data_IF_600732092126
#
_entry.id   IF_600732092126
#
_cell.length_a   1.000
_cell.length_b   1.000
_cell.length_c   1.000
_cell.angle_alpha   90.00
_cell.angle_beta   90.00
_cell.angle_gamma   90.00
#
_symmetry.space_group_name_H-M   'P 1'
#
loop_
_entity.id
_entity.type
_entity.pdbx_description
1 polymer ?
#
# COMPACT_ATOMS: atom_id res chain seq x y z
N UNK A 1 12.99 26.84 1.97
CA UNK A 1 13.12 26.12 1.43
C UNK A 1 12.81 24.89 1.36
N UNK A 2 11.30 24.79 1.21
CA UNK A 2 10.79 23.11 1.23
C UNK A 2 11.30 22.19 0.98
N UNK A 3 11.84 21.24 1.90
CA UNK A 3 12.50 20.03 2.38
C UNK A 3 11.82 18.80 1.48
N UNK A 4 11.89 18.59 0.25
CA UNK A 4 11.38 17.98 -0.91
C UNK A 4 12.33 16.35 -1.06
N UNK A 5 11.46 14.95 -0.47
CA UNK A 5 11.88 13.61 -1.18
C UNK A 5 12.49 13.64 -2.37
N UNK A 6 13.44 12.69 -2.24
CA UNK A 6 14.21 12.96 -4.17
C UNK A 6 13.50 11.85 -4.50
N UNK A 7 12.83 12.09 -6.11
CA UNK A 7 12.30 11.02 -6.90
C UNK A 7 12.67 9.30 -6.74
N UNK A 8 13.92 9.33 -6.40
CA UNK A 8 14.29 8.14 -6.40
C UNK A 8 14.09 7.38 -5.01
N UNK A 9 13.85 8.28 -4.06
CA UNK A 9 13.39 7.76 -2.72
C UNK A 9 11.86 7.77 -2.20
N UNK A 10 11.48 8.69 -2.88
CA UNK A 10 9.86 8.36 -3.10
C UNK A 10 9.51 7.38 -4.39
N UNK A 11 10.14 6.59 -4.95
CA UNK A 11 10.51 5.82 -5.81
C UNK A 11 10.95 4.46 -5.27
N UNK A 12 11.78 4.42 -4.37
CA UNK A 12 11.99 2.85 -3.77
C UNK A 12 11.26 2.59 -2.67
N UNK A 13 10.93 3.29 -2.14
CA UNK A 13 9.77 3.63 -1.05
C UNK A 13 8.33 2.89 -1.10
N UNK A 14 7.67 3.45 -2.30
CA UNK A 14 6.53 2.93 -3.51
C UNK A 14 6.88 1.68 -3.99
N UNK A 15 8.05 1.33 -4.50
CA UNK A 15 8.60 -0.38 -4.96
C UNK A 15 8.17 -1.19 -3.86
N UNK A 16 9.13 -0.91 -2.75
CA UNK A 16 9.23 -2.04 -1.85
C UNK A 16 7.51 -1.97 -1.16
N UNK A 17 6.51 -1.34 -1.34
CA UNK A 17 5.28 -1.32 -1.01
C UNK A 17 4.00 -2.45 -1.92
N UNK A 18 5.09 -2.21 -3.20
CA UNK A 18 4.17 -2.73 -4.14
C UNK A 18 5.12 -4.95 -3.54
N UNK A 19 6.34 -4.94 -3.93
CA UNK A 19 7.11 -6.01 -3.34
C UNK A 19 6.26 -7.09 -2.16
N UNK A 20 5.66 -6.04 -1.18
CA UNK A 20 5.47 -6.44 0.15
C UNK A 20 3.85 -6.96 -0.06
N UNK A 21 2.69 -6.32 -1.08
CA UNK A 21 1.53 -6.99 -1.16
C UNK A 21 1.60 -8.24 -2.43
N UNK A 22 2.56 -8.31 -3.65
CA UNK A 22 2.26 -8.88 -4.59
C UNK A 22 3.57 -10.33 -4.38
N UNK A 23 4.67 -9.70 -3.27
CA UNK A 23 5.54 -10.97 -3.15
C UNK A 23 5.01 -11.88 -1.28
N UNK A 24 3.98 -12.16 -1.29
CA UNK A 24 3.21 -12.99 -0.57
C UNK A 24 2.88 -14.33 -1.01
N UNK A 25 2.98 -14.95 -0.06
CA UNK A 25 2.64 -16.44 -0.53
C UNK A 25 1.08 -16.34 -0.78
N UNK A 26 0.67 -15.98 -1.39
CA UNK A 26 -0.55 -15.48 -2.12
C UNK A 26 -0.76 -14.11 -2.45
N UNK A 27 -2.38 -14.06 -2.65
CA UNK A 27 -2.56 -12.47 -3.44
C UNK A 27 -2.45 -11.73 -2.24
N UNK A 28 -2.27 -10.20 -2.26
CA UNK A 28 -2.89 -9.25 -1.35
C UNK A 28 -4.56 -9.16 -0.96
N UNK A 29 -4.43 -8.56 -0.04
CA UNK A 29 -6.28 -8.80 0.49
C UNK A 29 -6.41 -7.40 1.34
N UNK A 30 -7.65 -6.53 0.45
CA UNK A 30 -8.04 -5.06 1.64
C UNK A 30 -8.82 -5.88 2.73
N UNK A 31 -8.95 -5.58 3.44
CA UNK A 31 -10.07 -6.25 4.35
C UNK A 31 -10.74 -4.83 5.26
N UNK A 32 -11.90 -5.09 5.54
CA UNK A 32 -12.74 -3.85 6.36
C UNK A 32 -13.43 -4.83 7.51
N UNK A 33 -13.07 -3.91 8.61
CA UNK A 33 -13.75 -5.00 9.61
C UNK A 33 -14.74 -3.68 10.86
N UNK A 34 -15.29 -3.68 11.37
CA UNK A 34 -16.36 -2.88 12.77
C UNK A 34 -15.37 -2.38 13.85
N UNK A 35 -14.21 -2.58 14.18
CA UNK A 35 -13.46 -2.48 15.42
C UNK A 35 -13.18 -0.87 14.96
N UNK A 36 -12.55 0.00 15.96
CA UNK A 36 -11.97 0.73 15.98
C UNK A 36 -10.92 0.46 15.28
N UNK A 37 -10.04 1.89 14.18
CA UNK A 37 -8.59 2.65 13.87
C UNK A 37 -8.11 1.26 14.73
N UNK A 38 -7.25 0.72 14.28
CA UNK A 38 -5.82 0.16 14.98
C UNK A 38 -5.10 1.38 15.23
N UNK A 39 -4.00 0.95 16.37
CA UNK A 39 -3.20 2.05 17.09
C UNK A 39 -1.94 2.65 15.83
N UNK A 40 -1.53 1.66 14.58
CA UNK A 40 -0.71 1.78 13.76
C UNK A 40 -0.84 0.42 12.96
N UNK A 41 0.43 0.42 11.78
CA UNK A 41 -0.17 -0.36 10.36
C UNK A 41 0.52 -1.43 11.12
N UNK A 42 0.56 -1.68 12.02
CA UNK A 42 1.60 -3.20 13.16
C UNK A 42 0.71 -4.13 14.07
N UNK A 43 -0.54 -2.98 14.25
CA UNK A 43 -1.13 -3.64 15.06
C UNK A 43 -2.72 -4.44 14.48
N UNK A 44 -2.45 -5.42 14.92
CA UNK A 44 -3.91 -6.36 14.37
C UNK A 44 -5.54 -5.64 14.60
N UNK A 45 -6.15 -5.88 13.32
CA UNK A 45 -7.74 -5.18 13.57
C UNK A 45 -7.91 -6.13 14.55
N UNK A 46 -9.40 -5.37 15.25
CA UNK A 46 -10.29 -6.27 16.36
C UNK A 46 -11.77 -5.71 15.33
N UNK A 47 -12.49 -6.35 15.79
CA UNK A 47 -14.24 -6.17 15.35
C UNK A 47 -14.34 -7.70 14.40
N UNK A 48 -15.49 -7.58 13.78
CA UNK A 48 -15.76 -7.93 12.81
C UNK A 48 -15.35 -7.74 11.11
N UNK A 49 -15.03 -9.13 10.84
CA UNK A 49 -14.76 -8.81 9.35
C UNK A 49 -15.86 -8.92 8.44
N UNK A 50 -15.85 -7.84 7.73
CA UNK A 50 -17.73 -7.52 6.83
C UNK A 50 -17.17 -7.40 5.62
N UNK A 51 -16.35 -7.19 4.83
CA UNK A 51 -15.70 -7.41 3.26
C UNK A 51 -14.49 -7.53 3.62
N UNK A 52 -13.72 -8.83 2.78
CA UNK A 52 -12.45 -8.92 2.05
C UNK A 52 -12.73 -9.45 0.30
N UNK A 53 -11.54 -7.99 -0.22
CA UNK A 53 -11.32 -8.33 -1.08
C UNK A 53 -9.97 -8.75 -1.79
N UNK A 54 -9.83 -9.45 -2.52
CA UNK A 54 -8.84 -10.55 -2.66
C UNK A 54 -8.14 -9.81 -4.28
N UNK A 55 -6.91 -9.20 -4.60
CA UNK A 55 -6.39 -8.86 -5.55
C UNK A 55 -5.77 -9.32 -6.02
N UNK A 56 -5.77 -9.41 -7.33
CA UNK A 56 -4.95 -10.02 -8.68
C UNK A 56 -3.17 -10.17 -8.07
N UNK A 57 -2.56 -11.10 -8.49
CA UNK A 57 -1.30 -11.72 -8.42
C UNK A 57 -0.98 -11.64 -9.48
N UNK A 58 0.39 -10.81 -10.06
CA UNK A 58 0.61 -9.34 -9.15
C UNK A 58 -0.23 -8.50 -8.83
N UNK A 59 -0.63 -7.61 -7.68
CA UNK A 59 -1.97 -6.42 -7.99
C UNK A 59 -1.02 -5.35 -8.73
N UNK A 60 -0.11 -5.08 -8.22
CA UNK A 60 0.37 -3.93 -8.64
C UNK A 60 1.56 -4.25 -10.10
N UNK A 61 1.42 -3.18 -11.26
CA UNK A 61 3.00 -2.95 -11.62
C UNK A 61 3.69 -2.43 -11.59
N UNK A 62 4.93 -2.11 -11.63
CA UNK A 62 6.01 -1.54 -11.45
C UNK A 62 5.97 0.36 -11.82
N UNK A 63 6.18 0.83 -10.78
CA UNK A 63 6.31 2.14 -10.81
C UNK A 63 6.06 3.11 -11.53
N UNK A 64 5.72 4.01 -11.66
CA UNK A 64 5.56 5.32 -12.77
C UNK A 64 5.97 6.16 -12.31
N UNK A 65 6.34 7.32 -12.72
CA UNK A 65 7.00 8.82 -12.68
C UNK A 65 5.61 9.10 -11.93
N UNK A 66 5.29 10.22 -11.06
CA UNK A 66 4.22 11.64 -10.75
C UNK A 66 4.08 12.20 -12.21
N UNK A 67 2.64 12.33 -12.17
CA UNK A 67 2.23 13.38 -13.53
C UNK A 67 2.41 14.59 -13.11
N UNK A 68 2.92 15.28 -14.67
CA UNK A 68 3.59 16.28 -14.54
C UNK A 68 2.77 17.25 -14.26
N UNK A 69 3.13 18.29 -12.90
CA UNK A 69 2.27 19.38 -12.72
C UNK A 69 2.23 20.26 -13.53
N UNK A 70 0.75 20.01 -14.50
CA UNK A 70 0.98 21.35 -15.08
C UNK A 70 1.27 22.83 -14.83
N UNK A 71 2.32 23.44 -15.48
CA UNK A 71 2.74 24.17 -15.62
C UNK A 71 3.12 24.82 -17.30
#
# INVERSE_FOLDING_TARGET
MPTRISTAARNAAADGIVDLVDGGSGPGVIRVYTGSQPAGPGSAPTGTLLAQFTLSDPAFGTRRSGWPRWT
#
